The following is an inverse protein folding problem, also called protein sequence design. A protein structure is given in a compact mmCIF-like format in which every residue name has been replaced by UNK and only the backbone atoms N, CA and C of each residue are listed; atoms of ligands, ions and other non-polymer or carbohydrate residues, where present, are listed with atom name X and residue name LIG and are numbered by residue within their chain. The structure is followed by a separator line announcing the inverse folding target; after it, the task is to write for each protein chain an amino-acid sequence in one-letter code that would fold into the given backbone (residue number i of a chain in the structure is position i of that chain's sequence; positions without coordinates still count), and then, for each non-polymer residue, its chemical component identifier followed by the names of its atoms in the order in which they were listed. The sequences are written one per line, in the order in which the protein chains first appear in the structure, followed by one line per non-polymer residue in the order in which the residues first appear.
data_IF_330518086406
#
_entry.id   IF_330518086406
#
_cell.length_a   1.000
_cell.length_b   1.000
_cell.length_c   1.000
_cell.angle_alpha   90.00
_cell.angle_beta   90.00
_cell.angle_gamma   90.00
#
_symmetry.space_group_name_H-M   'P 1'
#
loop_
_entity.id
_entity.type
_entity.pdbx_description
1 polymer ?
#
# COMPACT_ATOMS: atom_id res chain seq x y z
N UNK A 1 -4.92 -2.94 -20.00
CA UNK A 1 -4.68 -1.24 -20.68
C UNK A 1 -3.06 -1.20 -19.89
N UNK A 2 -2.13 -0.19 -20.66
CA UNK A 2 -0.35 -0.11 -20.42
C UNK A 2 -0.77 1.50 -21.05
N UNK A 3 0.06 1.86 -20.27
CA UNK A 3 0.03 3.71 -20.58
C UNK A 3 -1.11 4.41 -20.64
N UNK A 4 -2.31 3.73 -19.77
CA UNK A 4 -3.96 3.95 -20.45
C UNK A 4 -4.14 3.80 -22.25
N UNK A 5 -3.76 3.15 -22.55
CA UNK A 5 -3.88 2.73 -23.91
C UNK A 5 -4.30 1.32 -23.91
N UNK A 6 -5.34 1.09 -25.12
CA UNK A 6 -5.48 -0.28 -25.47
C UNK A 6 -4.45 -1.44 -25.27
N UNK A 7 -4.77 -2.38 -25.03
CA UNK A 7 -3.56 -3.28 -25.07
C UNK A 7 -3.86 -4.86 -25.06
N UNK A 8 -3.24 -5.68 -24.95
CA UNK A 8 -3.84 -7.29 -25.18
C UNK A 8 -5.25 -7.54 -24.12
N UNK A 9 -5.75 -8.56 -23.97
CA UNK A 9 -6.62 -8.94 -23.39
C UNK A 9 -6.45 -9.64 -22.52
N UNK A 10 -6.83 -9.26 -21.20
CA UNK A 10 -6.58 -10.18 -19.60
C UNK A 10 -7.91 -10.51 -19.10
N UNK A 11 -8.03 -11.00 -18.27
CA UNK A 11 -9.50 -11.28 -17.56
C UNK A 11 -9.60 -10.29 -16.15
N UNK A 12 -10.56 -9.79 -15.60
CA UNK A 12 -10.43 -8.94 -14.54
C UNK A 12 -9.92 -9.83 -13.23
N UNK A 13 -10.02 -11.31 -12.91
CA UNK A 13 -9.21 -12.15 -12.10
C UNK A 13 -7.98 -12.33 -12.25
N UNK A 14 -6.92 -12.00 -12.97
CA UNK A 14 -5.73 -11.91 -13.42
C UNK A 14 -5.21 -10.54 -12.66
N UNK A 15 -6.34 -9.30 -13.40
CA UNK A 15 -6.14 -8.15 -12.46
C UNK A 15 -6.20 -8.21 -10.92
N UNK A 16 -7.35 -8.69 -10.39
CA UNK A 16 -7.67 -9.21 -8.78
C UNK A 16 -6.33 -9.73 -8.40
N UNK A 17 -6.07 -10.60 -9.28
CA UNK A 17 -4.86 -11.93 -8.49
C UNK A 17 -3.36 -10.34 -8.26
N UNK A 18 -3.41 -9.95 -9.51
CA UNK A 18 -2.27 -8.92 -8.71
C UNK A 18 -2.09 -8.24 -7.61
N UNK A 19 -3.02 -7.98 -7.34
CA UNK A 19 -3.85 -6.93 -6.10
C UNK A 19 -3.82 -7.73 -5.35
N UNK A 20 -4.05 -9.07 -5.25
CA UNK A 20 -3.89 -9.55 -3.46
C UNK A 20 -2.85 -10.16 -3.18
N UNK A 21 -1.70 -10.44 -4.63
CA UNK A 21 -0.47 -11.08 -4.47
C UNK A 21 0.64 -9.63 -3.75
N UNK A 22 -0.08 -8.62 -4.44
CA UNK A 22 0.72 -7.37 -3.90
C UNK A 22 0.85 -7.67 -2.50
N UNK A 23 -0.56 -7.14 -1.72
CA UNK A 23 -0.85 -7.18 -0.16
C UNK A 23 -0.40 -8.26 0.74
N UNK A 24 -0.04 -9.83 -0.28
CA UNK A 24 0.52 -11.26 0.66
C UNK A 24 2.01 -10.92 0.76
N UNK A 25 2.56 -9.86 0.04
CA UNK A 25 4.11 -9.73 -0.32
C UNK A 25 4.10 -8.79 0.92
N UNK A 26 3.40 -7.98 1.13
CA UNK A 26 3.24 -6.93 2.22
C UNK A 26 3.35 -7.01 3.32
N UNK A 27 2.19 -8.49 3.62
CA UNK A 27 2.36 -8.49 4.87
C UNK A 27 3.68 -9.56 5.44
N UNK A 28 4.47 -10.24 4.37
CA UNK A 28 5.30 -10.62 5.09
C UNK A 28 6.82 -10.36 4.88
N UNK A 29 6.61 -9.08 4.32
CA UNK A 29 7.41 -7.35 4.52
C UNK A 29 7.30 -7.13 5.91
N UNK A 30 6.11 -6.80 6.08
CA UNK A 30 6.01 -6.43 7.59
C UNK A 30 6.33 -7.23 8.65
N UNK A 31 5.92 -8.10 8.60
CA UNK A 31 6.44 -8.94 9.67
C UNK A 31 7.64 -9.52 9.58
N UNK A 32 8.21 -9.67 9.08
CA UNK A 32 9.93 -9.53 9.00
C UNK A 32 10.49 -8.22 9.86
N UNK A 33 9.85 -7.45 9.09
CA UNK A 33 10.72 -6.06 9.84
C UNK A 33 10.18 -6.25 11.39
N UNK A 34 9.55 -6.97 12.04
CA UNK A 34 9.24 -6.69 13.24
C UNK A 34 10.62 -7.43 14.37
N UNK A 35 10.86 -8.23 14.06
CA UNK A 35 12.50 -8.75 14.55
C UNK A 35 13.45 -7.70 14.97
N UNK A 36 13.10 -6.79 14.37
CA UNK A 36 14.65 -5.61 15.21
C UNK A 36 13.32 -4.74 16.08
N UNK A 37 12.30 -4.96 15.81
CA UNK A 37 11.95 -3.92 16.53
C UNK A 37 11.52 -4.63 18.41
N UNK A 38 11.74 -5.87 18.64
CA UNK A 38 11.85 -6.43 19.82
C UNK A 38 12.94 -6.38 20.81
N UNK A 39 13.98 -6.02 20.42
CA UNK A 39 15.57 -5.05 20.97
C UNK A 39 15.35 -4.47 21.23
N UNK A 40 15.64 -3.96 23.20
CA UNK A 40 14.87 -3.29 23.88
C UNK A 40 16.78 -2.48 24.31
N UNK A 41 16.67 -1.09 23.96
CA UNK A 41 17.54 -0.65 24.75
C UNK A 41 17.80 -0.29 25.95
N UNK A 42 16.85 -0.86 26.63
CA UNK A 42 17.09 -1.04 28.36
C UNK A 42 18.25 -2.22 29.52
N UNK A 43 18.99 -0.95 29.96
CA UNK A 43 19.50 -1.30 30.87
C UNK A 43 20.92 -0.88 30.24
N UNK A 44 20.97 0.13 29.04
CA UNK A 44 22.29 0.97 28.71
C UNK A 44 22.32 2.29 29.94
N UNK A 45 21.02 2.33 30.42
CA UNK A 45 21.33 3.52 31.13
C UNK A 45 21.59 5.13 30.66
N UNK A 46 22.77 5.70 30.72
CA UNK A 46 22.90 7.18 29.94
C UNK A 46 23.24 6.81 28.93
N UNK A 47 24.64 6.28 28.69
CA UNK A 47 25.24 6.28 26.87
C UNK A 47 25.39 4.90 26.64
N UNK A 48 24.60 4.29 26.97
CA UNK A 48 24.83 2.71 26.54
C UNK A 48 25.65 1.64 27.24
N UNK A 49 26.60 2.47 28.61
CA UNK A 49 27.69 1.83 29.65
C UNK A 49 26.98 0.48 30.19
N UNK A 50 25.48 1.01 31.02
CA UNK A 50 24.87 0.32 31.66
C UNK A 50 25.35 0.41 33.75
N UNK A 51 26.26 1.67 33.09
CA UNK A 51 26.33 2.51 34.61
C UNK A 51 25.34 2.77 35.79
N UNK A 52 25.21 2.25 36.88
CA UNK A 52 24.80 1.97 38.24
C UNK A 52 23.43 1.14 37.57
N UNK A 53 23.51 0.38 36.61
CA UNK A 53 22.54 -1.16 36.38
C UNK A 53 22.60 -1.63 37.15
N UNK A 54 21.48 -2.65 37.92
CA UNK A 54 21.99 -3.87 38.98
C UNK A 54 22.24 -4.87 37.45
N UNK A 55 23.08 -6.35 38.03
CA UNK A 55 23.87 -6.96 37.07
C UNK A 55 22.46 -7.83 36.52
N UNK A 56 22.37 -7.61 35.46
CA UNK A 56 21.37 -8.94 34.58
C UNK A 56 20.03 -7.71 34.59
N UNK A 57 20.22 -6.98 34.56
CA UNK A 57 18.95 -5.61 34.37
C UNK A 57 18.22 -5.87 33.23
N UNK A 58 19.32 -5.77 32.01
CA UNK A 58 18.35 -5.59 30.86
C UNK A 58 18.25 -6.86 30.07
N UNK A 59 18.39 -8.11 30.51
CA UNK A 59 17.96 -9.23 29.96
C UNK A 59 16.92 -9.75 31.24
N UNK A 60 16.65 -9.21 32.43
CA UNK A 60 15.43 -9.55 33.11
C UNK A 60 14.42 -8.67 32.68
N UNK A 61 14.72 -7.16 32.24
CA UNK A 61 13.50 -6.04 32.14
C UNK A 61 12.91 -6.99 30.86
N UNK A 62 13.53 -7.39 29.90
CA UNK A 62 13.34 -7.76 28.53
C UNK A 62 12.43 -8.98 28.39
N UNK A 63 12.60 -10.07 29.23
CA UNK A 63 11.98 -11.37 29.77
C UNK A 63 10.73 -11.11 30.35
N UNK A 64 10.21 -9.68 31.49
CA UNK A 64 9.19 -9.73 31.82
C UNK A 64 8.34 -8.88 30.88
N UNK A 65 9.30 -8.24 29.79
CA UNK A 65 8.40 -7.93 28.61
C UNK A 65 7.85 -8.49 27.71
N UNK A 66 8.63 -9.40 27.75
CA UNK A 66 7.99 -10.72 27.07
C UNK A 66 7.13 -11.34 27.53
N UNK A 67 7.08 -11.77 28.91
CA UNK A 67 5.92 -12.52 29.77
C UNK A 67 4.61 -11.93 29.55
N UNK A 68 4.58 -10.70 29.82
CA UNK A 68 3.62 -9.43 29.94
C UNK A 68 2.60 -9.73 28.58
N UNK A 69 3.60 -8.94 27.72
CA UNK A 69 2.91 -8.92 26.14
C UNK A 69 2.84 -10.02 25.36
N UNK A 70 3.69 -11.38 25.30
CA UNK A 70 3.53 -12.82 24.79
C UNK A 70 4.24 -12.48 23.21
N UNK A 71 4.77 -11.24 23.62
CA UNK A 71 5.69 -10.93 21.77
C UNK A 71 7.18 -11.04 22.25
N UNK A 72 8.30 -11.56 21.74
CA UNK A 72 9.48 -11.89 21.73
C UNK A 72 10.42 -10.99 22.37
N UNK A 73 10.50 -10.27 22.98
CA UNK A 73 11.17 -8.72 23.36
C UNK A 73 12.46 -9.36 24.29
N UNK A 74 13.58 -8.92 23.64
CA UNK A 74 15.23 -9.43 24.07
C UNK A 74 15.77 -7.82 24.41
N UNK A 75 17.16 -8.40 25.09
CA UNK A 75 17.78 -7.00 25.02
C UNK A 75 18.67 -7.24 24.08
N UNK A 76 18.98 -5.82 22.83
CA UNK A 76 19.70 -5.34 22.43
C UNK A 76 21.22 -5.58 22.57
N UNK A 77 21.89 -6.71 21.96
CA UNK A 77 23.45 -6.66 22.14
C UNK A 77 24.44 -5.64 22.30
N UNK A 78 24.24 -4.66 21.71
CA UNK A 78 24.68 -3.19 21.43
C UNK A 78 24.34 -2.04 22.24
N UNK A 79 24.00 -1.43 23.16
CA UNK A 79 23.31 -0.57 24.03
C UNK A 79 23.76 1.04 23.28
N UNK A 80 25.10 1.15 23.01
CA UNK A 80 25.73 2.05 22.36
C UNK A 80 24.71 2.38 20.86
N UNK A 81 24.12 1.62 20.21
CA UNK A 81 23.76 1.20 18.97
C UNK A 81 22.17 1.74 19.03
N UNK A 82 21.26 0.97 20.36
CA UNK A 82 19.96 1.06 20.60
C UNK A 82 19.45 2.28 21.29
N UNK A 83 20.50 2.98 21.73
CA UNK A 83 20.03 4.53 22.19
C UNK A 83 20.45 5.69 21.26
N UNK A 84 21.52 5.75 20.43
CA UNK A 84 22.10 6.29 19.57
C UNK A 84 20.97 5.99 18.06
N UNK A 85 20.73 5.01 17.75
CA UNK A 85 20.12 4.88 16.14
C UNK A 85 18.72 4.40 16.41
N UNK A 86 17.60 4.75 15.50
CA UNK A 86 16.56 4.21 15.11
C UNK A 86 16.47 3.68 13.97
N UNK A 87 17.55 2.55 13.45
CA UNK A 87 17.31 1.43 11.86
C UNK A 87 15.86 1.01 11.87
N UNK A 88 15.64 0.42 13.25
CA UNK A 88 14.65 -0.65 12.90
C UNK A 88 12.91 0.13 13.19
N UNK A 89 13.16 1.09 13.38
CA UNK A 89 11.38 2.12 13.04
C UNK A 89 11.80 2.54 11.78
N UNK A 90 13.38 3.36 11.41
CA UNK A 90 13.29 3.81 9.89
C UNK A 90 12.67 2.26 9.01
N UNK A 91 13.01 0.93 9.21
CA UNK A 91 13.22 0.15 8.52
C UNK A 91 11.39 -0.34 8.36
N UNK A 92 10.47 -0.27 9.40
CA UNK A 92 9.23 -0.42 10.13
C UNK A 92 8.66 0.86 8.53
N UNK A 93 8.69 2.09 9.13
CA UNK A 93 8.37 2.83 8.27
C UNK A 93 8.44 2.76 7.18
N UNK A 94 9.54 2.40 6.52
CA UNK A 94 9.50 2.13 5.13
C UNK A 94 9.07 0.43 4.65
N UNK A 95 8.40 0.31 5.65
CA UNK A 95 7.48 -1.09 4.85
C UNK A 95 6.22 -0.63 5.19
N UNK A 96 5.31 0.64 6.05
CA UNK A 96 4.14 1.14 6.29
C UNK A 96 4.18 2.14 5.20
N UNK A 97 5.04 2.69 4.45
CA UNK A 97 5.76 3.52 3.21
C UNK A 97 5.14 2.54 2.25
N UNK A 98 5.60 1.68 1.86
CA UNK A 98 5.70 0.27 0.54
C UNK A 98 4.33 -0.24 0.39
N UNK A 99 3.78 -0.27 1.87
CA UNK A 99 2.19 -0.62 2.26
C UNK A 99 1.44 0.70 1.49
N UNK A 100 1.40 1.58 2.06
CA UNK A 100 0.80 2.82 1.23
C UNK A 100 0.91 3.10 -0.05
N UNK A 101 1.93 2.91 -0.62
CA UNK A 101 2.07 2.60 -2.27
C UNK A 101 1.58 1.81 -2.73
N UNK A 102 1.28 0.28 -2.80
CA UNK A 102 0.56 -0.19 -2.59
C UNK A 102 -1.12 -0.05 -2.87
N UNK A 103 -1.17 0.08 -1.52
CA UNK A 103 -3.40 0.75 -1.16
C UNK A 103 -3.50 1.65 -2.19
N UNK A 104 -2.20 2.48 -2.48
CA UNK A 104 -2.44 3.91 -3.55
C UNK A 104 -2.96 3.48 -4.86
N UNK A 105 -1.95 2.62 -5.40
CA UNK A 105 -2.49 2.09 -6.43
C UNK A 105 -3.38 1.22 -6.79
N UNK A 106 -3.88 0.36 -5.86
CA UNK A 106 -5.16 -0.53 -5.76
C UNK A 106 -6.41 0.51 -5.57
N UNK A 107 -6.50 1.65 -5.07
CA UNK A 107 -7.30 2.28 -4.47
C UNK A 107 -7.93 3.26 -6.23
N UNK A 108 -6.76 3.69 -6.64
CA UNK A 108 -6.46 4.30 -7.43
C UNK A 108 -7.25 3.55 -9.19
N UNK A 109 -6.92 2.20 -9.19
CA UNK A 109 -7.32 1.74 -9.99
C UNK A 109 -9.18 0.88 -9.79
N UNK A 110 -9.03 0.80 -8.57
CA UNK A 110 -10.31 0.37 -8.66
C UNK A 110 -11.51 1.66 -8.90
N UNK A 111 -10.74 3.03 -8.26
CA UNK A 111 -11.50 4.20 -8.47
C UNK A 111 -11.85 4.50 -10.42
N UNK A 112 -10.80 4.20 -11.03
CA UNK A 112 -10.59 4.58 -12.11
C UNK A 112 -11.28 4.00 -13.27
N UNK A 113 -11.28 2.16 -12.96
CA UNK A 113 -12.29 1.24 -13.08
C UNK A 113 -13.82 1.52 -12.93
N UNK A 114 -14.26 2.19 -11.86
CA UNK A 114 -15.56 2.35 -11.45
C UNK A 114 -16.06 3.39 -11.85
N UNK A 115 -15.10 4.20 -12.68
CA UNK A 115 -14.95 5.76 -12.91
C UNK A 115 -16.55 5.94 -14.06
N UNK A 116 -17.45 7.07 -14.13
CA UNK A 116 -18.31 7.46 -15.10
C UNK A 116 -19.89 7.15 -14.45
N UNK A 117 -20.56 6.38 -14.79
CA UNK A 117 -21.06 5.15 -15.26
C UNK A 117 -20.81 5.06 -16.67
N UNK A 118 -21.22 6.67 -17.23
CA UNK A 118 -20.92 6.61 -18.68
C UNK A 118 -19.99 7.39 -19.36
N UNK A 119 -19.50 8.34 -18.53
CA UNK A 119 -18.39 9.70 -19.04
C UNK A 119 -17.32 8.84 -18.70
N UNK A 120 -16.90 7.84 -18.34
CA UNK A 120 -15.78 6.82 -17.62
C UNK A 120 -15.61 5.38 -18.36
N UNK A 121 -14.52 4.77 -17.32
CA UNK A 121 -14.45 3.52 -17.54
C UNK A 121 -15.78 2.54 -17.59
N UNK A 122 -16.69 2.65 -16.55
CA UNK A 122 -17.60 1.72 -15.84
C UNK A 122 -17.68 0.43 -15.67
N UNK A 123 -16.41 -0.19 -15.69
CA UNK A 123 -16.35 -1.84 -15.59
C UNK A 123 -16.08 -2.71 -14.63
N UNK A 124 -16.42 -1.44 -13.38
CA UNK A 124 -16.92 -1.92 -12.10
C UNK A 124 -17.98 -1.27 -11.67
N UNK A 125 -18.89 -1.61 -10.75
CA UNK A 125 -20.13 -1.55 -10.18
C UNK A 125 -19.61 -0.95 -8.66
N UNK A 126 -19.31 0.00 -8.26
CA UNK A 126 -19.05 0.27 -6.95
C UNK A 126 -20.15 0.73 -5.77
N UNK A 127 -19.86 0.17 -4.55
CA UNK A 127 -20.85 0.18 -3.56
C UNK A 127 -21.46 1.59 -3.45
N UNK A 128 -22.70 1.92 -3.42
CA UNK A 128 -23.31 3.09 -2.95
C UNK A 128 -23.60 3.29 -1.45
N UNK A 129 -22.30 4.21 -1.05
CA UNK A 129 -22.41 3.74 0.76
C UNK A 129 -23.92 5.43 1.02
N UNK A 130 -23.29 6.34 0.64
CA UNK A 130 -23.41 8.23 0.46
C UNK A 130 -24.02 8.37 -0.43
N UNK A 131 -25.07 9.51 -0.57
CA UNK A 131 -25.41 10.59 -1.17
C UNK A 131 -24.14 11.18 -1.93
N UNK A 132 -23.50 11.28 -2.82
CA UNK A 132 -22.22 11.77 -3.99
C UNK A 132 -22.17 13.30 -3.86
N UNK A 133 -23.56 13.56 -3.63
CA UNK A 133 -23.91 15.21 -4.49
C UNK A 133 -24.88 15.67 -3.63
N UNK A 134 -24.97 17.43 -3.33
CA UNK A 134 -26.38 17.56 -2.98
C UNK A 134 -26.92 18.29 -4.48
N UNK A 135 -26.62 18.46 -5.28
CA UNK A 135 -27.06 19.48 -6.31
C UNK A 135 -26.92 18.26 -7.85
N UNK A 136 -26.18 17.43 -7.61
CA UNK A 136 -26.64 16.29 -8.75
C UNK A 136 -27.33 14.99 -8.14
N UNK A 137 -28.46 14.72 -8.35
CA UNK A 137 -29.39 13.76 -7.63
C UNK A 137 -28.46 12.41 -8.21
N UNK A 138 -28.45 10.99 -7.46
CA UNK A 138 -28.19 9.89 -7.54
C UNK A 138 -26.49 9.95 -8.16
N UNK A 139 -25.58 10.61 -8.19
CA UNK A 139 -24.23 10.89 -7.93
C UNK A 139 -23.94 10.05 -7.29
N UNK A 140 -23.03 9.16 -7.37
CA UNK A 140 -22.32 8.33 -5.99
C UNK A 140 -20.75 8.12 -6.70
N UNK A 141 -20.24 8.76 -5.25
CA UNK A 141 -18.80 9.01 -5.42
C UNK A 141 -17.65 7.59 -4.77
N UNK A 142 -16.50 7.61 -5.20
CA UNK A 142 -15.66 5.84 -4.74
C UNK A 142 -15.25 6.87 -3.24
N UNK A 143 -15.96 7.29 -2.38
CA UNK A 143 -15.35 8.05 -0.98
C UNK A 143 -14.08 6.83 -0.03
N UNK A 144 -14.15 6.19 -0.64
CA UNK A 144 -13.71 4.96 0.37
C UNK A 144 -12.70 5.00 0.00
N UNK A 145 -12.44 4.67 -1.54
CA UNK A 145 -11.34 4.96 -2.42
C UNK A 145 -10.39 6.19 -2.10
N UNK A 146 -11.71 6.94 -2.26
CA UNK A 146 -10.57 8.77 -1.83
C UNK A 146 -9.73 8.83 -0.45
N UNK A 147 -10.87 8.34 0.57
CA UNK A 147 -10.38 8.19 2.02
C UNK A 147 -8.57 7.39 2.30
N UNK A 148 -8.72 5.91 1.23
CA UNK A 148 -7.76 5.02 1.66
C UNK A 148 -6.59 6.37 0.71
N UNK A 149 -6.52 6.71 -0.31
CA UNK A 149 -5.50 7.04 -0.66
C UNK A 149 -5.02 8.70 -0.11
N UNK A 150 -5.65 9.37 1.12
CA UNK A 150 -5.34 10.43 1.30
C UNK A 150 -4.53 9.73 2.72
N UNK A 151 -5.04 8.60 3.35
CA UNK A 151 -4.67 7.95 4.58
C UNK A 151 -3.22 7.93 3.90
N UNK A 152 -3.08 7.11 2.58
CA UNK A 152 -1.59 6.65 1.92
C UNK A 152 -0.52 8.02 1.59
N UNK A 153 -1.39 8.94 1.98
CA UNK A 153 -0.36 10.62 1.27
C UNK A 153 -0.25 10.54 2.64
N UNK A 154 -0.77 11.10 3.40
CA UNK A 154 -0.38 10.70 5.58
C UNK A 154 0.99 10.04 5.98
N UNK A 155 0.05 8.97 5.34
CA UNK A 155 1.78 7.91 5.65
C UNK A 155 3.13 7.68 5.22
N UNK A 156 3.16 8.27 3.81
CA UNK A 156 4.33 8.62 3.42
C UNK A 156 4.73 10.07 4.20
N UNK A 157 4.16 10.84 3.96
CA UNK A 157 4.67 11.82 4.71
C UNK A 157 5.23 11.54 6.40
N UNK A 158 4.70 11.00 6.86
CA UNK A 158 5.29 10.46 8.23
C UNK A 158 6.60 9.47 7.91
N UNK A 159 6.81 8.73 7.24
CA UNK A 159 7.85 8.32 6.67
C UNK A 159 8.63 8.83 6.66
N UNK A 160 9.18 9.67 5.85
CA UNK A 160 9.55 11.06 5.67
C UNK A 160 10.42 11.70 6.92
N UNK A 161 9.51 12.07 7.79
CA UNK A 161 9.25 12.55 9.32
C UNK A 161 10.21 11.76 9.87
N UNK A 162 10.22 10.44 10.07
CA UNK A 162 10.82 8.82 10.71
C UNK A 162 12.10 9.23 10.31
N UNK A 163 12.61 9.36 9.00
CA UNK A 163 13.50 8.99 8.23
C UNK A 163 14.45 10.18 8.48
N UNK A 164 13.92 11.20 8.69
CA UNK A 164 14.76 12.47 8.81
C UNK A 164 14.86 12.75 10.41
N UNK A 165 14.03 12.08 11.14
CA UNK A 165 14.19 12.45 12.75
C UNK A 165 15.23 11.56 13.31
N UNK A 166 15.38 9.93 12.72
CA UNK A 166 16.42 9.19 13.08
C UNK A 166 17.50 9.58 12.61
N UNK A 167 17.96 10.73 11.44
CA UNK A 167 19.06 10.91 10.88
C UNK A 167 19.90 12.24 12.17
N UNK A 168 19.17 12.83 12.70
CA UNK A 168 19.79 13.17 13.95
C UNK A 168 19.83 12.92 14.99
N UNK A 169 20.20 11.80 15.59
CA UNK A 169 21.21 10.96 16.70
C UNK A 169 21.95 11.96 16.40
N UNK A 170 22.57 12.30 18.06
CA UNK A 170 24.02 12.57 18.19
C UNK A 170 24.41 12.51 19.02
N UNK A 171 25.87 11.65 18.92
CA UNK A 171 26.71 11.09 19.70
C UNK A 171 25.96 9.80 20.24
N UNK A 172 25.62 9.39 21.35
CA UNK A 172 25.17 8.57 22.44
C UNK A 172 23.67 8.35 22.46
N UNK A 173 22.76 9.56 22.02
CA UNK A 173 21.41 9.28 22.00
C UNK A 173 20.51 10.07 20.83
N UNK A 174 20.14 9.31 20.13
CA UNK A 174 18.93 10.24 19.63
C UNK A 174 17.41 10.52 20.36
N UNK A 175 17.47 11.79 20.66
CA UNK A 175 16.44 12.51 21.40
C UNK A 175 15.08 12.88 20.64
N UNK A 176 14.97 12.44 19.09
CA UNK A 176 14.14 12.40 18.08
C UNK A 176 12.61 11.32 18.54
N UNK A 177 12.41 10.33 19.36
CA UNK A 177 12.37 8.93 20.25
C UNK A 177 10.34 9.96 20.02
N UNK A 178 10.29 10.72 20.25
CA UNK A 178 8.78 11.11 20.77
C UNK A 178 7.92 11.31 19.25
N UNK A 179 8.35 11.94 18.40
CA UNK A 179 8.36 12.46 17.34
C UNK A 179 8.14 11.27 16.44
N UNK A 180 9.50 10.14 16.32
CA UNK A 180 9.32 8.78 15.43
C UNK A 180 8.20 7.84 15.33
N UNK A 181 8.28 7.86 17.10
CA UNK A 181 6.81 6.92 17.61
C UNK A 181 5.73 7.79 17.21
N UNK A 182 5.22 8.68 17.94
CA UNK A 182 4.09 9.02 17.62
C UNK A 182 3.56 8.98 15.65
N UNK A 183 4.82 9.09 14.75
CA UNK A 183 4.81 9.03 13.51
C UNK A 183 4.49 7.63 13.25
N UNK A 184 5.14 6.81 13.29
CA UNK A 184 4.76 5.50 13.37
C UNK A 184 3.05 4.44 13.70
N UNK A 185 3.03 5.31 14.98
CA UNK A 185 1.90 4.39 15.68
C UNK A 185 0.27 5.42 14.79
N UNK A 186 0.54 6.27 14.74
CA UNK A 186 -0.51 7.27 13.76
C UNK A 186 -1.04 6.75 12.53
N UNK A 187 0.45 5.78 11.78
CA UNK A 187 0.79 5.41 10.28
C UNK A 187 0.30 4.02 10.42
N UNK A 188 0.09 3.49 11.35
CA UNK A 188 -0.08 1.98 11.76
C UNK A 188 -1.31 2.00 11.96
N UNK A 189 -1.95 2.85 12.77
CA UNK A 189 -3.66 3.35 13.13
C UNK A 189 -4.33 3.48 11.60
N UNK A 190 -3.86 4.63 11.09
CA UNK A 190 -4.56 4.99 9.89
C UNK A 190 -5.05 3.96 8.99
N UNK A 191 -3.62 3.36 8.52
CA UNK A 191 -3.57 2.29 7.54
C UNK A 191 -4.57 0.88 8.41
N UNK A 192 -4.25 0.60 8.96
CA UNK A 192 -5.52 -0.38 9.64
C UNK A 192 -6.81 0.06 9.42
N UNK A 193 -7.36 1.14 9.72
CA UNK A 193 -8.41 1.67 10.08
C UNK A 193 -8.94 1.82 8.56
N UNK A 194 -8.39 2.70 7.72
CA UNK A 194 -8.60 3.04 6.27
C UNK A 194 -8.80 1.55 5.38
N UNK A 195 -7.52 0.55 5.30
CA UNK A 195 -7.89 -0.31 4.77
C UNK A 195 -9.11 -1.65 4.94
N UNK A 196 -9.27 -1.28 6.58
CA UNK A 196 -10.39 -2.41 7.00
C UNK A 196 -11.33 -0.99 6.25
N UNK A 197 -11.88 -0.54 6.48
CA UNK A 197 -13.14 0.88 5.84
C UNK A 197 -13.05 0.34 4.49
N UNK A 198 -12.30 0.27 3.80
CA UNK A 198 -11.78 0.33 2.83
C UNK A 198 -12.28 -1.25 1.64
N UNK A 199 -11.73 -2.35 2.82
CA UNK A 199 -12.44 -3.57 2.32
C UNK A 199 -13.99 -3.63 2.77
N UNK A 200 -14.03 -3.62 3.81
CA UNK A 200 -16.03 -4.04 3.97
C UNK A 200 -16.89 -2.99 3.15
N UNK A 201 -16.41 -1.11 2.75
CA UNK A 201 -17.32 -0.57 2.23
C UNK A 201 -17.07 -0.69 0.70
N UNK A 202 -16.48 -0.61 0.18
CA UNK A 202 -16.02 -0.82 -1.43
C UNK A 202 -15.63 -2.54 -2.02
N UNK A 203 -14.37 -3.13 -1.47
CA UNK A 203 -13.78 -4.31 -2.04
C UNK A 203 -14.98 -5.21 -2.07
N UNK A 204 -15.76 -5.75 -0.98
CA UNK A 204 -16.15 -6.65 -0.60
C UNK A 204 -17.96 -6.32 -1.65
N UNK A 205 -18.39 -5.41 -1.93
CA UNK A 205 -19.57 -5.39 -2.88
C UNK A 205 -18.89 -4.80 -4.20
N UNK A 206 -17.62 -5.19 -4.56
CA UNK A 206 -17.58 -4.59 -6.26
C UNK A 206 -18.54 -5.71 -7.09
N UNK A 207 -18.84 -5.20 -7.93
CA UNK A 207 -19.47 -6.11 -9.12
C UNK A 207 -18.56 -5.52 -10.44
N UNK A 208 -18.65 -6.57 -11.37
CA UNK A 208 -18.30 -6.54 -12.37
C UNK A 208 -19.20 -5.96 -13.44
N UNK A 209 -19.54 -4.75 -14.36
CA UNK A 209 -20.07 -4.52 -14.99
C UNK A 209 -19.73 -5.48 -16.42
N UNK A 210 -20.27 -7.04 -17.00
CA UNK A 210 -20.11 -7.67 -17.72
C UNK A 210 -20.27 -7.30 -19.09
N UNK A 211 -21.52 -6.20 -19.40
CA UNK A 211 -21.80 -5.98 -20.56
C UNK A 211 -20.85 -4.86 -21.24
N UNK A 212 -20.01 -4.22 -20.03
CA UNK A 212 -19.22 -3.08 -20.09
C UNK A 212 -17.89 -3.60 -20.40
N UNK A 213 -17.90 -4.51 -20.25
CA UNK A 213 -16.59 -5.18 -20.36
C UNK A 213 -15.81 -6.04 -21.44
N UNK A 214 -17.39 -6.67 -21.76
CA UNK A 214 -17.84 -7.50 -22.87
C UNK A 214 -17.37 -6.00 -24.59
N UNK A 215 -18.01 -5.15 -24.40
CA UNK A 215 -18.19 -3.55 -25.14
C UNK A 215 -16.77 -3.38 -25.15
N UNK A 216 -16.26 -2.94 -24.62
CA UNK A 216 -15.20 -2.57 -24.08
C UNK A 216 -13.34 -3.16 -24.84
N UNK A 217 -13.66 -4.58 -24.48
CA UNK A 217 -12.88 -5.71 -25.07
C UNK A 217 -13.59 -5.85 -26.66
N UNK A 218 -14.51 -6.14 -26.98
CA UNK A 218 -14.53 -5.95 -28.56
C UNK A 218 -14.34 -4.79 -29.37
N UNK A 219 -14.34 -3.79 -28.81
CA UNK A 219 -13.89 -2.75 -29.24
C UNK A 219 -12.34 -2.09 -29.23
N UNK A 220 -11.87 -3.37 -28.62
CA UNK A 220 -10.03 -3.20 -28.46
C UNK A 220 -9.35 -3.37 -29.62
N UNK A 221 -8.25 -2.38 -30.06
CA UNK A 221 -7.96 -2.95 -31.86
C UNK A 221 -6.61 -3.72 -31.26
N UNK A 222 -6.51 -3.80 -30.13
CA UNK A 222 -4.93 -4.98 -29.73
C UNK A 222 -5.29 -6.24 -29.86
N UNK A 223 -6.80 -6.37 -30.11
CA UNK A 223 -7.02 -7.85 -30.19
C UNK A 223 -6.32 -8.37 -31.86
N UNK A 224 -6.13 -7.47 -32.40
CA UNK A 224 -5.44 -7.85 -33.53
C UNK A 224 -4.16 -8.77 -32.91
N UNK A 225 -3.81 -8.05 -32.25
CA UNK A 225 -1.92 -9.18 -31.76
C UNK A 225 -1.92 -10.36 -31.58
N UNK A 226 -3.31 -11.20 -31.63
CA UNK A 226 -3.37 -12.26 -31.82
C UNK A 226 -3.20 -13.00 -33.38
N UNK A 227 -3.62 -11.98 -33.77
CA UNK A 227 -3.23 -12.23 -35.26
C UNK A 227 -1.70 -12.46 -35.99
N UNK A 228 -0.83 -11.28 -35.27
CA UNK A 228 0.46 -11.51 -35.44
C UNK A 228 1.05 -12.28 -35.82
N UNK A 229 1.26 -13.76 -35.52
CA UNK A 229 1.89 -15.28 -35.41
C UNK A 229 2.00 -15.86 -36.91
N UNK A 230 0.44 -15.28 -37.34
CA UNK A 230 0.28 -16.00 -39.02
C UNK A 230 0.37 -14.67 -40.07
N UNK A 231 -0.28 -13.45 -39.77
CA UNK A 231 0.07 -12.70 -40.66
C UNK A 231 1.77 -11.63 -40.58
N UNK A 232 2.16 -11.31 -39.24
CA UNK A 232 3.22 -10.50 -39.19
C UNK A 232 2.83 -9.23 -38.67
N UNK A 233 3.91 -9.01 -37.88
CA UNK A 233 3.47 -7.16 -37.28
C UNK A 233 3.41 -6.24 -38.27
N UNK A 234 3.28 -5.94 -39.04
CA UNK A 234 3.12 -5.07 -40.26
C UNK A 234 1.99 -4.66 -40.92
N UNK A 235 1.81 -6.53 -41.01
CA UNK A 235 0.23 -6.74 -41.50
C UNK A 235 -1.19 -6.20 -40.41
N UNK A 236 -0.89 -6.48 -39.07
CA UNK A 236 -1.61 -6.44 -37.67
C UNK A 236 -1.56 -4.67 -37.71
N UNK A 237 -0.68 -4.39 -37.95
CA UNK A 237 -0.65 -2.82 -37.51
C UNK A 237 -1.07 -2.02 -38.72
N UNK A 238 -1.52 -2.37 -39.62
CA UNK A 238 -2.63 -2.01 -40.88
C UNK A 238 -3.33 -2.12 -40.62
N UNK A 239 -3.59 -3.27 -40.51
CA UNK A 239 -5.62 -3.79 -40.42
C UNK A 239 -5.88 -2.55 -39.05
N UNK A 240 -4.79 -2.79 -37.63
CA UNK A 240 -5.84 -1.87 -36.57
C UNK A 240 -5.28 -0.50 -36.83
N UNK A 241 -4.53 0.20 -37.64
CA UNK A 241 -4.50 1.91 -38.42
C UNK A 241 -5.50 1.68 -39.47
N UNK A 242 -6.34 0.52 -39.77
CA UNK A 242 -7.40 0.91 -41.10
C UNK A 242 -8.59 1.06 -40.14
N UNK A 243 -8.96 -0.33 -39.09
CA UNK A 243 -10.33 -0.16 -38.48
C UNK A 243 -10.48 1.21 -37.76
N UNK A 244 -8.76 1.32 -37.03
CA UNK A 244 -8.88 2.84 -36.41
C UNK A 244 -9.76 3.84 -37.36
N UNK A 245 -9.38 4.13 -38.37
CA UNK A 245 -9.35 5.47 -39.24
C UNK A 245 -10.77 5.33 -39.87
N UNK A 246 -11.65 3.80 -40.08
CA UNK A 246 -12.85 3.54 -40.50
C UNK A 246 -13.81 3.48 -39.22
N UNK A 247 -13.44 3.84 -37.60
CA UNK A 247 -14.23 3.83 -37.09
C UNK A 247 -14.81 2.07 -36.48
N UNK A 248 -14.56 1.25 -37.60
CA UNK A 248 -15.03 0.13 -36.91
C UNK A 248 -13.85 -0.80 -35.87
N UNK A 249 -14.98 -2.30 -35.60
CA UNK A 249 -13.75 -3.25 -35.53
C UNK A 249 -12.85 -4.33 -35.78
N UNK A 250 -12.06 -4.72 -35.33
CA UNK A 250 -11.75 -5.78 -35.87
C UNK A 250 -11.84 -7.17 -36.80
#
# INVERSE_FOLDING_TARGET
RTHLQDATPMTLGQEFSGYAHMVSENIERLKKSLNQIYELAQGGTAVGTGLNAPDGFDTLFAEEAASITGLPFRTCPNKFYALASEDALVNLAGKLNTIAASMMKIANDIRLLGSGPRSGLGELILPANEPGSSIMPGKVNPTQAEALTQVCCQVMGNATTVSVAASHGHLELNVFKPVIVAAILRSTRLLADAIQSFKVRCVDGIEADEARLTELTERSLMLVTALTPEIGYDKAAEIAKKAHKEGTTL
#
